data_IF_562447727677
#
_entry.id   IF_562447727677
#
_cell.length_a   1.000
_cell.length_b   1.000
_cell.length_c   1.000
_cell.angle_alpha   90.00
_cell.angle_beta   90.00
_cell.angle_gamma   90.00
#
_symmetry.space_group_name_H-M   'P 1'
#
loop_
_entity.id
_entity.type
_entity.pdbx_description
1 polymer ?
#
# COMPACT_ATOMS: atom_id res chain seq x y z
N UNK A 1 6.53 -17.75 36.84
CA UNK A 1 6.32 -17.20 35.30
C UNK A 1 5.18 -16.53 34.88
N UNK A 2 5.71 -15.34 33.70
CA UNK A 2 4.65 -14.52 33.84
C UNK A 2 3.29 -14.91 33.51
N UNK A 3 2.30 -14.47 33.78
CA UNK A 3 0.71 -13.89 32.61
C UNK A 3 1.75 -13.92 30.99
N UNK A 4 2.16 -12.96 31.06
CA UNK A 4 2.91 -12.85 29.57
C UNK A 4 3.54 -13.51 28.91
N UNK A 5 4.67 -14.01 29.84
CA UNK A 5 5.32 -15.13 29.49
C UNK A 5 4.56 -16.54 28.82
N UNK A 6 4.01 -16.86 29.71
CA UNK A 6 3.05 -17.79 29.35
C UNK A 6 2.07 -17.57 27.78
N UNK A 7 1.34 -16.47 27.60
CA UNK A 7 1.02 -16.24 26.61
C UNK A 7 2.01 -16.05 25.52
N UNK A 8 3.25 -15.53 25.10
CA UNK A 8 3.39 -15.33 24.55
C UNK A 8 4.60 -17.05 23.80
N UNK A 9 4.30 -18.16 24.88
CA UNK A 9 5.10 -19.01 25.00
C UNK A 9 3.66 -19.93 23.60
N UNK A 10 2.38 -19.62 24.55
CA UNK A 10 1.43 -20.36 23.23
C UNK A 10 0.93 -19.96 22.18
N UNK A 11 1.32 -18.17 21.62
CA UNK A 11 1.47 -17.93 20.65
C UNK A 11 2.45 -18.22 20.20
N UNK A 12 3.39 -18.21 20.31
CA UNK A 12 4.72 -19.19 19.50
C UNK A 12 4.57 -20.51 18.74
N UNK A 13 4.08 -21.19 19.85
CA UNK A 13 3.20 -22.65 19.90
C UNK A 13 2.28 -22.71 18.22
N UNK A 14 1.27 -22.22 18.48
CA UNK A 14 0.28 -21.85 18.06
C UNK A 14 0.37 -21.45 16.70
N UNK A 15 1.29 -20.55 15.96
CA UNK A 15 2.15 -20.04 14.84
C UNK A 15 3.38 -21.18 14.58
N UNK A 16 3.85 -22.28 14.98
CA UNK A 16 4.70 -23.14 14.70
C UNK A 16 3.26 -24.50 13.98
N UNK A 17 2.31 -24.51 14.90
CA UNK A 17 1.43 -25.79 14.21
C UNK A 17 0.63 -24.78 13.11
N UNK A 18 1.02 -23.60 12.33
CA UNK A 18 0.03 -23.18 11.21
C UNK A 18 -1.26 -22.67 11.42
N UNK A 19 -1.39 -22.68 13.01
CA UNK A 19 -2.95 -22.02 13.12
C UNK A 19 -2.33 -20.93 14.37
N UNK A 20 -2.03 -19.66 13.66
CA UNK A 20 -1.37 -18.35 14.33
C UNK A 20 -2.97 -18.06 15.65
N UNK A 21 -1.82 -17.22 16.28
CA UNK A 21 -3.24 -17.04 17.44
C UNK A 21 -3.88 -16.06 16.51
N UNK A 22 -5.30 -16.34 16.85
CA UNK A 22 -6.55 -15.25 15.76
C UNK A 22 -7.32 -14.73 17.38
N UNK A 23 -5.87 -13.79 17.81
CA UNK A 23 -6.28 -12.82 18.46
C UNK A 23 -7.43 -11.58 17.79
N UNK A 24 -8.32 -11.63 17.31
CA UNK A 24 -9.44 -10.85 16.81
C UNK A 24 -10.24 -9.85 17.44
N UNK A 25 -9.45 -8.54 17.75
CA UNK A 25 -10.55 -7.69 17.76
C UNK A 25 -11.67 -7.89 17.71
N UNK A 26 -12.92 -8.19 18.47
CA UNK A 26 -14.07 -8.68 18.46
C UNK A 26 -14.68 -8.51 17.49
N UNK A 27 -16.24 -9.27 17.25
CA UNK A 27 -17.14 -9.19 15.83
C UNK A 27 -17.27 -8.03 16.04
N UNK A 28 -17.83 -6.60 17.03
CA UNK A 28 -17.73 -5.63 17.38
C UNK A 28 -16.68 -4.75 16.35
N UNK A 29 -15.82 -4.66 17.01
CA UNK A 29 -14.23 -4.19 16.26
C UNK A 29 -14.63 -4.46 14.88
N UNK A 30 -13.98 -5.97 14.47
CA UNK A 30 -14.54 -6.08 13.07
C UNK A 30 -15.89 -4.82 12.46
N UNK A 31 -16.72 -4.82 13.19
CA UNK A 31 -17.96 -4.26 12.70
C UNK A 31 -17.27 -2.37 12.18
N UNK A 32 -16.82 -2.07 13.27
CA UNK A 32 -16.29 -0.27 13.72
C UNK A 32 -15.47 -0.13 12.89
N UNK A 33 -14.48 -1.64 12.49
CA UNK A 33 -12.93 -1.50 11.21
C UNK A 33 -14.29 -1.22 9.64
N UNK A 34 -15.09 -2.16 9.48
CA UNK A 34 -16.09 -1.97 8.24
C UNK A 34 -16.43 -0.85 8.03
N UNK A 35 -17.15 -0.27 9.27
CA UNK A 35 -18.23 1.58 9.27
C UNK A 35 -16.95 2.32 9.03
N UNK A 36 -16.08 2.18 10.32
CA UNK A 36 -15.02 3.43 10.17
C UNK A 36 -14.34 3.41 9.12
N UNK A 37 -12.99 2.34 9.10
CA UNK A 37 -12.22 2.18 8.02
C UNK A 37 -12.62 2.25 6.27
N UNK A 38 -13.64 1.18 5.83
CA UNK A 38 -13.94 1.29 4.70
C UNK A 38 -14.48 2.74 3.87
N UNK A 39 -15.81 2.59 5.12
CA UNK A 39 -15.87 4.20 3.96
C UNK A 39 -15.88 5.44 4.43
N UNK A 40 -14.68 5.50 5.64
CA UNK A 40 -13.67 6.95 5.92
C UNK A 40 -12.58 6.79 4.68
N UNK A 41 -11.72 5.99 4.34
CA UNK A 41 -11.15 6.10 3.45
C UNK A 41 -11.40 5.83 1.84
N UNK A 42 -12.58 5.59 1.80
CA UNK A 42 -13.67 5.43 0.14
C UNK A 42 -13.81 6.68 -0.09
N UNK A 43 -14.60 7.66 0.88
CA UNK A 43 -14.51 8.99 0.67
C UNK A 43 -13.26 10.04 0.79
N UNK A 44 -12.32 9.63 1.30
CA UNK A 44 -10.89 10.68 2.02
C UNK A 44 -10.27 10.25 0.67
N UNK A 45 -10.21 9.30 0.03
CA UNK A 45 -9.05 8.80 -1.31
C UNK A 45 -9.84 9.44 -2.58
N UNK A 46 -10.98 9.58 -2.74
CA UNK A 46 -11.96 10.08 -3.68
C UNK A 46 -11.57 11.29 -4.23
N UNK A 47 -10.57 12.19 -3.24
CA UNK A 47 -9.70 14.10 -3.88
C UNK A 47 -8.31 13.16 -4.06
N UNK A 48 -7.85 11.88 -4.28
CA UNK A 48 -6.83 11.93 -4.60
C UNK A 48 -6.45 11.08 -5.39
N UNK A 49 -7.75 10.57 -6.24
CA UNK A 49 -7.84 9.19 -7.53
C UNK A 49 -7.25 9.65 -8.10
N UNK A 50 -7.08 11.10 -8.84
CA UNK A 50 -6.31 11.48 -10.05
C UNK A 50 -5.42 12.26 -9.89
N UNK A 51 -4.94 12.21 -8.90
CA UNK A 51 -3.43 13.67 -8.15
C UNK A 51 -2.41 12.72 -8.64
N UNK A 52 -2.21 11.49 -9.23
CA UNK A 52 -0.76 10.86 -9.20
C UNK A 52 0.06 11.66 -10.61
N UNK A 53 0.80 11.85 -10.35
CA UNK A 53 1.71 12.67 -11.61
C UNK A 53 2.88 11.74 -11.73
N UNK A 54 3.00 11.71 -13.15
CA UNK A 54 4.00 11.21 -14.06
C UNK A 54 5.06 12.29 -14.61
N UNK A 55 6.13 12.08 -14.26
CA UNK A 55 7.43 13.20 -15.05
C UNK A 55 7.42 11.88 -16.30
N UNK A 56 7.66 13.12 -17.49
CA UNK A 56 7.58 12.22 -19.06
C UNK A 56 9.27 12.18 -18.99
N UNK A 57 10.07 12.88 -18.68
CA UNK A 57 11.25 13.01 -19.02
C UNK A 57 11.81 12.11 -18.26
N UNK A 58 11.54 11.50 -16.80
CA UNK A 58 12.46 10.29 -16.11
C UNK A 58 11.26 9.32 -16.79
N UNK A 59 10.46 8.99 -16.82
CA UNK A 59 9.29 7.95 -17.33
C UNK A 59 10.28 7.42 -18.33
N UNK A 60 10.35 6.17 -18.38
CA UNK A 60 11.15 5.26 -19.01
C UNK A 60 10.15 4.20 -19.78
N UNK A 61 8.88 4.43 -19.53
CA UNK A 61 7.67 3.50 -20.01
C UNK A 61 8.04 1.92 -19.37
N UNK A 62 8.72 1.82 -18.38
CA UNK A 62 9.02 0.47 -18.14
C UNK A 62 7.73 -1.00 -17.68
N UNK A 63 6.91 -0.23 -17.39
CA UNK A 63 5.37 -0.94 -17.13
C UNK A 63 5.22 -1.27 -15.75
N UNK A 64 5.92 -1.58 -14.90
CA UNK A 64 6.51 -1.87 -13.75
C UNK A 64 5.34 -1.34 -12.42
N UNK A 65 4.87 -0.25 -12.82
CA UNK A 65 3.95 0.26 -11.51
C UNK A 65 2.37 -0.03 -11.95
N UNK A 66 2.20 -0.40 -13.65
CA UNK A 66 1.49 -0.97 -14.06
C UNK A 66 0.51 -2.07 -13.40
N UNK A 67 1.77 -2.94 -13.35
CA UNK A 67 1.52 -4.81 -12.82
C UNK A 67 1.61 -4.73 -10.95
N UNK A 68 2.15 -3.47 -10.74
CA UNK A 68 2.41 -4.09 -8.87
C UNK A 68 1.07 -2.96 -8.55
N UNK A 69 -0.04 -2.24 -9.30
CA UNK A 69 -1.15 -1.47 -8.80
C UNK A 69 -2.36 -2.03 -8.49
N UNK A 70 -2.26 -2.55 -7.11
CA UNK A 70 -3.75 -3.32 -6.94
C UNK A 70 -5.33 -3.09 -7.15
N UNK A 71 -5.07 -1.12 -8.05
CA UNK A 71 -6.18 -1.09 -8.24
C UNK A 71 -6.52 -1.12 -9.41
N UNK A 72 -5.58 -1.32 -10.03
CA UNK A 72 -5.75 -1.33 -11.74
C UNK A 72 -6.04 -0.10 -11.99
N UNK A 73 -5.26 1.33 -11.56
CA UNK A 73 -5.47 2.56 -11.88
C UNK A 73 -4.77 2.83 -13.08
N UNK A 74 -3.36 2.41 -13.54
CA UNK A 74 -2.50 2.34 -14.31
C UNK A 74 -2.52 1.81 -15.35
N UNK A 75 -2.77 2.30 -16.72
CA UNK A 75 -2.42 1.47 -18.23
C UNK A 75 -1.43 1.96 -18.68
N UNK A 76 -1.12 1.44 -19.80
CA UNK A 76 0.16 1.98 -20.53
C UNK A 76 -0.63 2.38 -22.21
N UNK A 77 -0.19 3.67 -22.46
CA UNK A 77 -0.90 3.44 -23.87
C UNK A 77 0.01 4.65 -24.26
N UNK A 78 0.54 3.89 -25.50
CA UNK A 78 1.51 4.46 -26.86
C UNK A 78 2.96 5.05 -25.59
N UNK A 79 3.25 3.91 -24.76
CA UNK A 79 4.45 3.75 -24.32
C UNK A 79 4.29 5.08 -22.88
N UNK A 80 3.38 5.76 -22.59
CA UNK A 80 2.49 7.09 -21.27
C UNK A 80 1.87 6.03 -20.25
N UNK A 81 2.05 6.56 -18.82
CA UNK A 81 1.24 6.32 -18.31
C UNK A 81 -0.16 6.74 -18.28
N UNK A 82 -1.17 6.57 -17.86
CA UNK A 82 -2.65 6.78 -18.03
C UNK A 82 -2.75 6.45 -17.27
N UNK A 83 -3.88 6.84 -16.54
CA UNK A 83 -4.82 6.89 -15.15
C UNK A 83 -5.95 6.76 -15.06
N UNK A 84 -7.02 5.67 -14.43
CA UNK A 84 -8.30 5.83 -14.92
C UNK A 84 -9.06 5.90 -13.23
N UNK A 85 -8.59 7.00 -12.26
CA UNK A 85 -9.11 7.93 -11.28
C UNK A 85 -9.54 6.48 -10.09
N UNK A 86 -8.85 5.68 -10.13
CA UNK A 86 -9.06 4.48 -8.74
C UNK A 86 -7.78 4.81 -8.01
N UNK A 87 -6.77 5.27 -8.05
CA UNK A 87 -5.81 5.70 -7.05
C UNK A 87 -6.10 5.32 -5.46
N UNK A 88 -5.74 4.61 -4.83
CA UNK A 88 -5.88 4.84 -3.15
C UNK A 88 -5.01 5.02 -2.30
N UNK A 89 -3.62 5.81 -2.74
CA UNK A 89 -2.53 6.91 -2.20
C UNK A 89 -1.99 5.20 -1.84
N UNK A 90 -1.57 4.38 -1.48
CA UNK A 90 -0.72 3.16 -1.45
C UNK A 90 0.76 3.61 -1.67
N UNK A 91 0.96 4.12 -2.34
CA UNK A 91 2.39 4.78 -2.74
C UNK A 91 3.42 3.56 -3.38
N UNK A 92 2.90 2.21 -3.65
CA UNK A 92 3.52 1.35 -3.88
C UNK A 92 3.96 1.24 -5.61
N UNK A 93 3.51 2.22 -6.38
CA UNK A 93 3.63 2.61 -7.80
C UNK A 93 5.04 3.52 -7.54
N UNK A 94 5.31 4.73 -6.96
CA UNK A 94 6.04 5.66 -6.19
C UNK A 94 7.18 5.01 -6.00
N UNK A 95 7.03 4.30 -4.62
CA UNK A 95 8.49 3.85 -3.97
C UNK A 95 9.12 2.52 -4.60
N UNK A 96 8.24 1.94 -5.60
CA UNK A 96 8.85 0.83 -6.30
C UNK A 96 9.23 1.54 -8.12
N UNK A 97 9.67 2.66 -8.29
CA UNK A 97 9.46 3.22 -9.65
C UNK A 97 11.45 3.84 -9.62
N UNK A 98 12.08 2.84 -10.35
CA UNK A 98 13.83 3.22 -10.61
C UNK A 98 13.84 4.25 -11.00
N UNK A 99 13.42 5.32 -11.61
CA UNK A 99 13.09 6.91 -11.96
C UNK A 99 13.21 7.50 -11.48
N UNK A 100 12.49 7.33 -10.48
CA UNK A 100 11.49 8.32 -9.45
C UNK A 100 10.58 9.22 -10.01
N UNK A 101 9.71 9.17 -11.38
CA UNK A 101 9.38 10.04 -11.81
C UNK A 101 7.65 9.71 -11.24
N UNK A 102 7.32 9.56 -10.40
CA UNK A 102 5.80 9.65 -9.79
C UNK A 102 5.45 10.35 -8.91
N UNK A 103 4.44 10.90 -8.68
CA UNK A 103 4.66 11.55 -7.30
C UNK A 103 2.98 11.77 -6.99
N UNK A 104 2.93 11.63 -5.77
CA UNK A 104 1.34 11.71 -5.82
C UNK A 104 0.77 12.98 -4.87
N UNK A 105 1.60 13.51 -3.60
CA UNK A 105 2.17 14.38 -2.75
C UNK A 105 3.20 15.15 -3.34
N UNK A 106 2.96 16.44 -3.45
CA UNK A 106 4.16 17.22 -4.22
C UNK A 106 4.45 17.56 -5.62
N UNK A 107 6.14 18.15 -5.80
CA UNK A 107 6.35 18.02 -7.19
C UNK A 107 7.62 17.09 -7.43
N UNK A 108 8.18 16.65 -6.57
CA UNK A 108 9.30 15.66 -6.77
C UNK A 108 9.24 14.64 -5.46
N UNK A 109 10.43 13.33 -5.98
CA UNK A 109 10.91 12.78 -5.26
C UNK A 109 12.06 12.89 -4.38
N UNK A 110 12.33 13.07 -3.31
CA UNK A 110 13.55 13.37 -2.72
C UNK A 110 14.36 12.17 -2.17
N UNK A 111 13.39 11.13 -1.83
CA UNK A 111 14.38 10.30 -1.03
C UNK A 111 12.96 8.73 -1.56
N UNK A 112 13.40 7.45 -2.02
CA UNK A 112 13.13 6.36 -1.53
C UNK A 112 13.43 5.30 -0.39
N UNK A 113 12.93 5.41 0.10
CA UNK A 113 13.25 4.23 1.46
C UNK A 113 13.05 3.03 0.94
N UNK A 114 13.35 2.20 0.29
CA UNK A 114 13.18 0.34 0.24
C UNK A 114 14.21 -0.05 1.43
N UNK A 115 13.25 -1.29 1.83
CA UNK A 115 13.98 -2.12 2.86
C UNK A 115 15.69 -2.53 2.90
N UNK A 116 16.01 -2.38 1.56
CA UNK A 116 16.75 -2.86 1.28
C UNK A 116 18.31 -2.00 1.24
N UNK A 117 17.62 -0.94 1.84
CA UNK A 117 18.22 0.03 1.66
C UNK A 117 18.86 0.20 3.45
N UNK A 118 18.26 -1.01 4.18
CA UNK A 118 18.62 -1.10 5.33
C UNK A 118 18.97 -2.65 5.89
N UNK A 119 18.62 -3.40 5.40
CA UNK A 119 19.70 -4.79 5.08
C UNK A 119 21.05 -4.18 5.05
#
# INVERSE_FOLDING_TARGET
>A
MTKVEQKIRKSVQLLKSGKPTQERIGVLYSMTGFFGHRMYFGYKTKKYSYKLRVDADKCIGCGKCGKLCPMNNIKFVDKKVVQNNKCTMCYRCINNCLKQAMTLLGKTVVEQSVIEKYL
#
